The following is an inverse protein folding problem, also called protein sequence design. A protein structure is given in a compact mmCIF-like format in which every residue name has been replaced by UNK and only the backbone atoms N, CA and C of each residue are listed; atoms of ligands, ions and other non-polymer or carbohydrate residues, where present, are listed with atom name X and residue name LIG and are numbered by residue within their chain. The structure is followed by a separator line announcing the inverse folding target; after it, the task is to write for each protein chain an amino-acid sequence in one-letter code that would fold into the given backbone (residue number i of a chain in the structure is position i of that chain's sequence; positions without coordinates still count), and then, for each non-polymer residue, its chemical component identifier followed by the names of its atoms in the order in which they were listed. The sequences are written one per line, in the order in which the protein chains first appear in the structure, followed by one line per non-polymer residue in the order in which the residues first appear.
data_IF_750604982166
#
_entry.id   IF_750604982166
#
_cell.length_a   1.000
_cell.length_b   1.000
_cell.length_c   1.000
_cell.angle_alpha   90.00
_cell.angle_beta   90.00
_cell.angle_gamma   90.00
#
_symmetry.space_group_name_H-M   'P 1'
#
loop_
_entity.id
_entity.type
_entity.pdbx_description
1 polymer ?
#
# COMPACT_ATOMS: atom_id res chain seq x y z
N UNK A 1 -8.55 -12.35 6.72
CA UNK A 1 -9.46 -13.16 7.68
C UNK A 1 -10.66 -12.76 6.88
N UNK A 2 -11.85 -13.63 6.28
CA UNK A 2 -12.96 -13.27 5.63
C UNK A 2 -13.95 -13.21 6.74
N UNK A 3 -14.96 -12.79 7.08
CA UNK A 3 -16.48 -13.44 7.56
C UNK A 3 -17.45 -12.80 6.91
N UNK A 4 -18.53 -13.85 7.43
CA UNK A 4 -19.70 -13.30 6.82
C UNK A 4 -20.80 -13.52 8.59
N UNK A 5 -21.41 -12.17 8.51
CA UNK A 5 -22.33 -12.33 9.32
C UNK A 5 -24.16 -11.68 8.93
N UNK A 6 -24.97 -12.63 9.39
CA UNK A 6 -26.64 -12.51 8.70
C UNK A 6 -27.04 -11.63 9.20
N UNK A 7 -28.24 -11.17 8.84
CA UNK A 7 -28.55 -10.23 9.07
C UNK A 7 -29.45 -9.99 10.59
N UNK A 8 -29.05 -11.26 11.41
CA UNK A 8 -29.56 -11.94 12.86
C UNK A 8 -28.52 -12.02 13.53
N UNK A 9 -27.02 -11.62 12.62
CA UNK A 9 -26.28 -11.68 13.69
C UNK A 9 -25.53 -12.42 13.54
N UNK A 10 -25.93 -13.79 13.09
CA UNK A 10 -25.31 -15.29 13.06
C UNK A 10 -24.12 -14.96 12.50
N UNK A 11 -22.83 -15.50 12.76
CA UNK A 11 -21.86 -15.92 11.97
C UNK A 11 -21.81 -17.31 11.03
N UNK A 12 -21.66 -16.73 9.82
CA UNK A 12 -21.86 -17.93 8.72
C UNK A 12 -20.81 -18.31 8.19
N UNK A 13 -19.64 -17.73 7.94
CA UNK A 13 -18.24 -18.34 7.24
C UNK A 13 -17.28 -17.48 8.15
N UNK A 14 -15.99 -18.10 8.58
CA UNK A 14 -14.86 -17.65 8.63
C UNK A 14 -13.83 -18.08 7.83
N UNK A 15 -13.15 -17.77 6.58
CA UNK A 15 -12.09 -17.84 5.86
C UNK A 15 -11.06 -16.79 6.12
N UNK A 16 -9.75 -17.64 5.99
CA UNK A 16 -8.39 -17.35 6.10
C UNK A 16 -8.12 -16.95 4.49
N UNK A 17 -7.49 -15.58 4.04
CA UNK A 17 -6.85 -15.47 2.78
C UNK A 17 -4.96 -15.18 3.33
N UNK A 18 -4.58 -16.89 2.79
CA UNK A 18 -2.99 -16.05 2.91
C UNK A 18 -2.29 -15.70 1.46
N UNK A 19 -1.45 -14.18 2.06
CA UNK A 19 -0.78 -13.68 0.65
C UNK A 19 0.39 -14.34 0.34
N UNK A 20 0.53 -14.98 -0.95
CA UNK A 20 0.87 -15.80 -1.20
C UNK A 20 2.65 -15.28 -1.48
N UNK A 21 3.76 -16.22 -0.73
CA UNK A 21 5.47 -15.27 -0.75
C UNK A 21 5.94 -14.96 -1.81
N UNK A 22 5.62 -15.71 -3.17
CA UNK A 22 5.85 -14.53 -4.05
C UNK A 22 5.27 -13.69 -4.52
N UNK A 23 4.11 -13.01 -4.04
CA UNK A 23 3.41 -11.61 -4.46
C UNK A 23 4.08 -10.81 -2.96
N UNK A 24 4.55 -11.38 -2.13
CA UNK A 24 5.26 -10.52 -0.75
C UNK A 24 6.67 -10.16 -1.61
N UNK A 25 7.48 -11.30 -1.79
CA UNK A 25 8.98 -10.90 -2.24
C UNK A 25 8.91 -10.02 -3.64
N UNK A 26 7.65 -9.95 -4.71
CA UNK A 26 7.97 -8.99 -6.02
C UNK A 26 8.07 -7.69 -5.44
N UNK A 27 8.98 -6.89 -6.06
CA UNK A 27 9.21 -5.48 -6.37
C UNK A 27 10.97 -5.32 -5.15
N UNK A 28 11.39 -6.47 -4.64
CA UNK A 28 12.39 -6.52 -3.87
C UNK A 28 13.65 -6.93 -4.20
N UNK A 29 14.14 -6.04 -4.36
CA UNK A 29 16.04 -6.55 -4.66
C UNK A 29 16.62 -7.77 -4.50
N UNK A 30 17.14 -8.30 -5.33
CA UNK A 30 18.29 -9.49 -4.82
C UNK A 30 18.64 -9.56 -3.22
N UNK A 31 19.54 -8.21 -3.57
CA UNK A 31 20.29 -7.95 -2.10
C UNK A 31 19.66 -8.54 -0.74
N UNK A 32 18.46 -7.47 -0.69
CA UNK A 32 17.32 -7.13 0.19
C UNK A 32 16.65 -8.88 0.64
N UNK A 33 16.14 -9.51 -0.27
CA UNK A 33 16.00 -10.37 -0.60
C UNK A 33 16.86 -12.10 0.30
N UNK A 34 18.05 -11.65 -0.01
CA UNK A 34 19.48 -11.99 0.45
C UNK A 34 19.56 -11.84 2.00
N UNK A 35 19.54 -10.75 2.44
CA UNK A 35 19.29 -10.50 3.33
C UNK A 35 18.46 -11.10 4.62
N UNK A 36 17.38 -10.73 3.77
CA UNK A 36 15.71 -11.02 4.84
C UNK A 36 16.08 -12.50 4.76
N UNK A 37 16.33 -13.61 3.92
CA UNK A 37 16.22 -15.13 4.42
C UNK A 37 17.97 -15.27 4.98
N UNK A 38 18.63 -14.51 5.19
CA UNK A 38 20.06 -14.72 6.33
C UNK A 38 18.69 -14.58 7.98
N UNK A 39 18.03 -13.80 8.01
CA UNK A 39 16.92 -13.48 9.22
C UNK A 39 15.92 -14.13 9.65
N UNK A 40 15.56 -14.53 8.27
CA UNK A 40 14.15 -15.65 8.20
C UNK A 40 14.32 -17.07 8.08
N UNK A 41 15.19 -17.81 8.65
CA UNK A 41 15.27 -19.54 9.36
C UNK A 41 13.86 -19.48 10.01
N UNK A 42 13.21 -18.49 10.62
CA UNK A 42 12.03 -19.11 11.52
C UNK A 42 10.99 -17.39 11.24
N UNK A 43 10.99 -17.03 10.19
CA UNK A 43 9.82 -16.05 10.45
C UNK A 43 8.78 -16.14 8.78
N UNK A 44 7.70 -15.95 9.33
CA UNK A 44 6.96 -15.56 7.24
C UNK A 44 7.65 -14.38 7.14
N UNK A 45 7.56 -14.78 5.93
CA UNK A 45 7.55 -13.42 5.48
C UNK A 45 6.21 -12.09 5.57
N UNK A 46 6.05 -11.00 5.90
CA UNK A 46 5.00 -10.08 6.10
C UNK A 46 5.21 -8.73 5.28
N UNK A 47 4.01 -8.49 5.34
CA UNK A 47 4.13 -7.02 4.57
C UNK A 47 3.60 -6.03 5.85
N UNK A 48 5.03 -5.75 6.47
CA UNK A 48 4.66 -4.74 7.27
C UNK A 48 3.65 -3.01 7.10
N UNK A 49 3.13 -2.83 7.95
CA UNK A 49 2.42 -1.51 7.76
C UNK A 49 1.29 -1.17 7.30
N UNK A 50 0.93 -2.51 6.64
CA UNK A 50 -0.14 -2.29 5.87
C UNK A 50 -1.41 -1.01 5.77
N UNK A 51 -2.17 -0.01 5.45
CA UNK A 51 -3.37 0.67 5.51
C UNK A 51 -3.91 0.42 4.69
N UNK A 52 -5.17 -0.10 4.93
CA UNK A 52 -6.90 -0.77 4.50
C UNK A 52 -7.09 0.62 3.63
N UNK A 53 -7.24 0.96 2.71
CA UNK A 53 -7.49 1.92 1.63
C UNK A 53 -8.49 1.77 0.85
N UNK A 54 -9.05 1.08 0.75
CA UNK A 54 -10.82 1.30 -0.18
C UNK A 54 -11.22 0.12 -0.13
N UNK A 55 -12.15 -0.29 -0.32
CA UNK A 55 -13.25 -1.43 -0.61
C UNK A 55 -13.96 -1.10 -1.31
N UNK A 56 -14.02 -1.58 -2.44
CA UNK A 56 -15.08 -1.70 -3.74
C UNK A 56 -15.72 -3.34 -3.53
N UNK A 57 -17.54 -3.17 -3.37
CA UNK A 57 -18.28 -4.68 -3.60
C UNK A 57 -18.54 -4.24 -4.89
N UNK A 58 -18.33 -5.38 -5.96
CA UNK A 58 -18.74 -5.83 -7.17
C UNK A 58 -20.34 -5.90 -7.24
N UNK A 59 -21.10 -5.94 -8.52
CA UNK A 59 -22.37 -6.11 -9.05
C UNK A 59 -22.78 -7.73 -8.35
N UNK A 60 -21.52 -8.85 -8.73
CA UNK A 60 -21.22 -9.92 -8.60
C UNK A 60 -20.93 -10.43 -7.17
N UNK A 61 -21.26 -9.14 -5.94
CA UNK A 61 -20.84 -9.28 -4.36
C UNK A 61 -19.39 -9.79 -4.03
N UNK A 62 -18.71 -9.31 -5.16
CA UNK A 62 -17.49 -9.87 -4.73
C UNK A 62 -16.61 -8.47 -4.29
N UNK A 63 -15.74 -8.67 -3.51
CA UNK A 63 -14.95 -7.47 -2.77
C UNK A 63 -13.30 -6.79 -3.40
N UNK A 64 -13.26 -6.23 -3.75
CA UNK A 64 -11.74 -5.75 -3.97
C UNK A 64 -11.08 -4.99 -2.89
N UNK A 65 -10.14 -5.27 -2.59
CA UNK A 65 -9.49 -4.55 -1.45
C UNK A 65 -8.28 -4.04 -2.11
N UNK A 66 -7.90 -2.65 -1.77
CA UNK A 66 -6.92 -2.49 -2.04
C UNK A 66 -6.42 -1.76 -0.28
N UNK A 67 -5.06 -2.36 -0.02
CA UNK A 67 -4.05 -1.98 0.68
C UNK A 67 -2.77 -1.14 0.20
N UNK A 68 -2.50 -0.53 1.16
CA UNK A 68 -0.79 0.80 0.70
C UNK A 68 -0.18 0.71 2.00
N UNK A 69 1.13 0.39 1.87
CA UNK A 69 1.77 0.25 2.59
C UNK A 69 2.06 1.93 2.85
N UNK A 70 1.90 2.51 4.42
CA UNK A 70 2.82 3.82 4.93
C UNK A 70 3.04 3.51 5.57
N UNK A 71 4.36 4.70 6.09
CA UNK A 71 4.77 4.53 7.62
C UNK A 71 5.10 6.28 7.47
N UNK A 72 5.57 6.97 8.69
CA UNK A 72 6.88 7.90 8.39
C UNK A 72 8.22 7.76 9.77
N UNK A 73 8.77 8.57 9.24
CA UNK A 73 9.91 8.70 10.19
C UNK A 73 10.01 9.80 10.76
N UNK A 74 10.48 9.93 11.92
CA UNK A 74 10.80 11.07 12.38
C UNK A 74 12.48 11.51 12.85
N UNK A 75 13.22 12.50 12.34
CA UNK A 75 14.13 12.61 12.04
C UNK A 75 14.81 14.39 13.01
N UNK A 76 15.59 14.54 13.44
CA UNK A 76 15.82 16.17 14.01
C UNK A 76 17.35 16.68 13.15
N UNK A 77 17.08 17.49 13.03
CA UNK A 77 18.21 18.46 12.30
C UNK A 77 19.71 18.74 13.28
N UNK A 78 20.09 19.38 13.00
CA UNK A 78 21.33 19.41 14.65
C UNK A 78 21.11 20.81 15.10
N UNK A 79 19.55 21.59 14.68
CA UNK A 79 19.43 22.67 15.66
C UNK A 79 18.36 22.34 16.65
N UNK A 80 17.71 20.82 16.51
CA UNK A 80 16.75 20.16 17.27
C UNK A 80 15.56 20.10 16.59
N UNK A 81 15.38 20.64 15.20
CA UNK A 81 14.14 21.06 14.25
C UNK A 81 13.80 19.29 14.24
N UNK A 82 12.69 18.99 14.18
CA UNK A 82 12.08 17.84 13.68
C UNK A 82 11.57 17.82 12.67
N UNK A 83 11.82 16.75 11.72
CA UNK A 83 11.55 16.29 10.42
C UNK A 83 10.63 15.00 10.02
N UNK A 84 9.52 15.19 9.40
CA UNK A 84 9.19 13.96 9.31
C UNK A 84 9.15 13.80 8.01
N UNK A 85 9.45 12.17 7.87
CA UNK A 85 9.74 11.53 5.90
C UNK A 85 8.10 10.76 5.86
N UNK A 86 7.40 11.01 5.54
CA UNK A 86 6.41 10.20 4.75
C UNK A 86 6.52 9.44 3.94
N UNK A 87 6.25 7.78 4.01
CA UNK A 87 6.29 6.75 2.85
C UNK A 87 5.54 6.15 2.63
N UNK A 88 4.12 6.31 1.55
CA UNK A 88 3.67 5.71 0.76
C UNK A 88 4.29 5.02 -0.38
N UNK A 89 4.20 3.57 0.01
CA UNK A 89 5.00 2.54 -0.56
C UNK A 89 4.22 1.33 -1.44
N UNK A 90 4.67 0.24 -1.72
CA UNK A 90 3.52 -0.39 -2.33
C UNK A 90 2.19 -0.59 -2.21
N UNK A 91 1.58 -0.70 -2.97
CA UNK A 91 -0.15 -1.36 -3.19
C UNK A 91 -0.15 -3.00 -3.25
N UNK A 92 -1.53 -3.40 -2.29
CA UNK A 92 -1.81 -4.32 -2.40
C UNK A 92 -3.44 -4.89 -3.01
N UNK A 93 -3.40 -5.40 -4.11
CA UNK A 93 -4.91 -5.53 -4.61
C UNK A 93 -5.23 -6.78 -4.44
N UNK A 94 -6.56 -6.97 -3.90
CA UNK A 94 -7.07 -8.18 -3.31
C UNK A 94 -8.34 -8.25 -3.74
N UNK A 95 -9.07 -9.31 -4.86
CA UNK A 95 -9.99 -9.59 -4.99
C UNK A 95 -10.61 -10.60 -4.66
N UNK A 96 -11.42 -10.64 -3.85
CA UNK A 96 -12.50 -12.06 -3.07
C UNK A 96 -13.78 -11.87 -3.43
N UNK A 97 -14.39 -13.62 -3.62
CA UNK A 97 -15.40 -13.57 -4.42
C UNK A 97 -16.65 -13.90 -2.72
N UNK A 98 -17.62 -13.68 -3.56
CA UNK A 98 -18.97 -13.67 -2.32
C UNK A 98 -18.97 -14.74 -1.67
N UNK A 99 -17.76 -15.77 -1.67
CA UNK A 99 -18.15 -16.91 -0.91
C UNK A 99 -16.68 -16.90 -0.61
N UNK A 100 -16.35 -16.01 -0.01
CA UNK A 100 -14.53 -15.42 0.28
C UNK A 100 -13.36 -16.63 -0.61
N UNK A 101 -13.27 -16.92 -1.90
CA UNK A 101 -12.75 -16.86 -2.53
C UNK A 101 -11.67 -16.36 -2.81
N UNK A 102 -10.22 -16.29 -2.51
CA UNK A 102 -9.26 -15.39 -3.64
C UNK A 102 -9.81 -15.97 -5.01
N UNK A 103 -9.98 -14.23 -5.97
CA UNK A 103 -10.32 -14.67 -7.02
C UNK A 103 -8.57 -14.15 -7.64
N UNK A 104 -7.92 -13.47 -6.79
CA UNK A 104 -6.94 -12.56 -7.67
C UNK A 104 -6.22 -11.85 -6.26
N UNK A 105 -4.62 -11.93 -6.47
CA UNK A 105 -3.71 -10.39 -5.02
C UNK A 105 -2.52 -10.28 -6.51
N UNK A 106 -2.64 -8.80 -6.39
CA UNK A 106 -1.14 -8.54 -7.39
C UNK A 106 -0.81 -7.34 -5.52
N UNK A 107 0.43 -7.09 -6.42
CA UNK A 107 0.97 -6.24 -5.80
C UNK A 107 1.77 -5.36 -7.04
N UNK A 108 1.41 -3.70 -6.36
CA UNK A 108 2.13 -2.82 -7.49
C UNK A 108 3.05 -1.92 -6.61
N UNK A 109 3.92 -1.82 -7.72
CA UNK A 109 4.72 -1.10 -7.21
C UNK A 109 4.88 0.08 -6.95
N UNK A 110 4.88 1.39 -6.17
CA UNK A 110 5.23 2.29 -5.98
C UNK A 110 6.03 2.78 -4.47
N UNK A 111 6.67 3.94 -4.97
CA UNK A 111 7.13 3.77 -4.05
C UNK A 111 7.43 5.80 -3.79
N UNK A 112 6.64 6.70 -2.86
CA UNK A 112 6.82 7.83 -2.52
C UNK A 112 7.02 8.56 -1.70
N UNK A 113 7.95 9.51 -1.36
CA UNK A 113 8.57 10.48 0.07
C UNK A 113 8.15 11.84 0.19
N UNK A 114 7.39 11.96 0.87
CA UNK A 114 7.35 13.11 1.28
C UNK A 114 8.17 13.88 2.41
N UNK A 115 9.03 15.19 2.69
CA UNK A 115 9.59 15.50 3.90
C UNK A 115 8.58 16.66 4.39
N UNK A 116 8.09 16.41 5.37
CA UNK A 116 7.55 17.91 5.89
C UNK A 116 7.96 18.64 7.36
N UNK A 117 8.12 19.63 7.89
CA UNK A 117 8.27 19.86 9.55
C UNK A 117 7.17 19.74 9.99
N UNK A 118 6.04 19.29 9.47
CA UNK A 118 4.46 18.74 10.21
C UNK A 118 4.34 17.66 10.74
N UNK A 119 4.12 17.23 11.90
CA UNK A 119 4.10 15.62 12.36
C UNK A 119 2.48 15.42 11.67
N UNK A 120 2.12 14.07 11.69
CA UNK A 120 1.16 13.76 10.81
C UNK A 120 0.07 13.76 11.92
N UNK A 121 -1.08 14.39 12.04
CA UNK A 121 -2.21 15.26 12.54
C UNK A 121 -3.08 13.48 13.36
N UNK A 122 -2.57 14.07 14.39
CA UNK A 122 -3.28 12.57 15.59
C UNK A 122 -4.87 12.28 15.07
N UNK A 123 -5.68 12.82 14.08
CA UNK A 123 -6.47 12.99 13.76
C UNK A 123 -6.67 11.81 12.54
N UNK A 124 -7.30 10.62 12.39
CA UNK A 124 -8.35 9.94 11.63
C UNK A 124 -7.73 10.17 10.17
N UNK A 125 -8.37 9.01 10.04
CA UNK A 125 -8.02 8.55 8.21
C UNK A 125 -8.98 9.99 7.03
N UNK A 126 -9.80 10.82 8.04
CA UNK A 126 -9.53 11.93 7.57
C UNK A 126 -8.91 12.78 7.40
N UNK A 127 -7.68 12.65 8.44
CA UNK A 127 -6.77 13.79 8.66
C UNK A 127 -6.15 13.45 7.20
N UNK A 128 -5.72 12.28 6.90
CA UNK A 128 -5.07 11.80 5.69
C UNK A 128 -5.44 12.08 4.50
N UNK A 129 -6.50 12.37 3.96
CA UNK A 129 -7.19 12.82 2.93
C UNK A 129 -6.51 14.64 3.40
N UNK A 130 -6.34 15.07 4.17
CA UNK A 130 -6.02 16.47 4.60
C UNK A 130 -4.79 16.74 4.61
N UNK A 131 -3.73 15.58 4.85
CA UNK A 131 -2.31 15.71 4.44
C UNK A 131 -1.96 15.74 3.20
N UNK A 132 -2.67 15.08 2.63
CA UNK A 132 -2.42 15.36 0.68
C UNK A 132 -3.03 16.91 -0.04
N UNK A 133 -3.31 17.54 1.04
CA UNK A 133 -3.81 18.91 0.41
C UNK A 133 -2.92 19.45 1.23
N UNK A 134 -2.21 19.26 2.64
CA UNK A 134 -1.04 20.18 3.01
C UNK A 134 0.30 20.16 2.59
N UNK A 135 0.76 19.84 1.83
CA UNK A 135 2.02 18.98 1.12
C UNK A 135 1.47 19.98 -0.88
N UNK A 136 1.49 21.10 -0.57
CA UNK A 136 2.03 22.13 -1.63
C UNK A 136 1.03 21.38 -3.18
N UNK A 137 -0.34 20.75 -3.11
CA UNK A 137 -0.56 20.12 -4.27
C UNK A 137 0.08 18.95 -4.88
N UNK A 138 0.83 18.21 -4.16
CA UNK A 138 1.26 16.91 -4.42
C UNK A 138 0.11 15.94 -4.15
N UNK A 139 -0.15 14.61 -4.85
CA UNK A 139 -0.81 13.80 -4.62
C UNK A 139 -0.28 12.59 -4.33
N UNK A 140 0.37 12.19 -2.92
CA UNK A 140 0.92 11.51 -2.33
C UNK A 140 -0.42 10.07 -2.35
N UNK A 141 0.08 8.87 -2.38
CA UNK A 141 -0.96 7.85 -2.68
C UNK A 141 -1.47 7.56 -4.08
N UNK A 142 -2.98 7.24 -3.97
CA UNK A 142 -3.47 7.07 -5.34
C UNK A 142 -4.76 6.91 -5.55
N UNK A 143 -5.17 7.27 -6.77
CA UNK A 143 -6.12 7.71 -7.38
C UNK A 143 -7.48 6.21 -7.91
N UNK A 144 -8.06 5.45 -7.30
CA UNK A 144 -8.92 4.39 -8.22
C UNK A 144 -10.56 4.89 -8.91
N UNK A 145 -10.19 4.05 -9.89
CA UNK A 145 -11.38 4.32 -10.57
C UNK A 145 -12.12 3.27 -11.40
N UNK A 146 -13.21 2.96 -11.41
CA UNK A 146 -13.77 1.51 -11.82
C UNK A 146 -14.37 2.28 -12.43
N UNK A 147 -14.25 1.04 -14.37
CA UNK A 147 -14.81 0.83 -15.11
C UNK A 147 -15.93 -0.52 -14.81
N UNK A 148 -16.63 -0.79 -15.96
CA UNK A 148 -17.28 -2.13 -16.57
C UNK A 148 -16.19 -3.53 -16.58
N UNK A 149 -14.70 -2.84 -17.14
CA UNK A 149 -13.80 -3.98 -17.42
C UNK A 149 -12.64 -3.44 -17.04
N UNK A 150 -12.16 -2.69 -16.20
CA UNK A 150 -10.65 -2.60 -15.44
C UNK A 150 -11.10 -1.41 -14.24
N UNK A 151 -10.02 -1.75 -13.47
CA UNK A 151 -10.05 -0.62 -12.64
C UNK A 151 -8.52 0.09 -12.70
N UNK A 152 -8.36 0.95 -12.84
CA UNK A 152 -7.50 2.27 -12.75
C UNK A 152 -6.93 2.48 -11.85
N UNK A 153 -5.64 2.31 -11.48
CA UNK A 153 -4.80 2.96 -10.12
C UNK A 153 -3.82 4.30 -11.00
N UNK A 154 -4.14 5.78 -10.79
CA UNK A 154 -3.79 6.25 -10.87
C UNK A 154 -3.06 7.14 -9.83
N UNK A 155 -1.41 6.84 -10.05
CA UNK A 155 -0.45 7.93 -8.77
C UNK A 155 0.62 7.63 -9.52
N UNK A 156 0.97 9.43 -9.11
CA UNK A 156 2.64 9.85 -9.55
C UNK A 156 3.64 9.35 -9.06
N UNK A 157 4.51 8.52 -9.55
CA UNK A 157 5.45 7.85 -9.42
C UNK A 157 7.24 8.11 -10.15
N UNK A 158 8.00 8.10 -10.05
CA UNK A 158 9.32 7.94 -10.47
C UNK A 158 9.40 7.41 -11.56
N UNK A 159 9.63 8.52 -13.21
CA UNK A 159 10.07 7.56 -14.50
C UNK A 159 10.79 6.35 -14.84
N UNK A 160 11.71 6.27 -13.69
CA UNK A 160 12.67 4.87 -13.98
C UNK A 160 12.29 4.06 -13.41
N UNK A 161 10.63 3.88 -12.45
CA UNK A 161 10.22 2.66 -12.59
C UNK A 161 9.07 2.17 -13.37
N UNK A 162 9.01 2.70 -14.78
CA UNK A 162 8.13 2.44 -16.12
C UNK A 162 8.83 0.70 -16.72
N UNK A 163 9.97 0.75 -16.16
CA UNK A 163 10.63 -0.89 -17.03
C UNK A 163 11.17 -1.53 -16.23
N UNK A 164 9.97 -0.89 -14.39
CA UNK A 164 10.59 -2.16 -13.25
C UNK A 164 10.63 -3.43 -13.64
N UNK A 165 11.15 -4.33 -13.38
CA UNK A 165 11.09 -5.94 -13.22
C UNK A 165 10.87 -6.29 -11.48
N UNK A 166 10.46 -7.47 -11.82
CA UNK A 166 9.79 -7.71 -10.22
C UNK A 166 10.49 -8.24 -9.36
N UNK A 167 12.03 -8.20 -10.07
CA UNK A 167 13.34 -8.30 -8.79
C UNK A 167 14.02 -6.88 -8.72
N UNK A 168 13.69 -6.00 -8.79
CA UNK A 168 14.32 -4.39 -8.82
C UNK A 168 13.49 -3.93 -7.77
N UNK A 169 13.94 -3.14 -6.80
CA UNK A 169 13.17 -2.22 -5.87
C UNK A 169 12.40 -0.81 -6.57
N UNK A 170 11.84 -0.44 -6.26
CA UNK A 170 11.15 0.92 -6.89
C UNK A 170 12.24 2.50 -6.34
N UNK A 171 12.09 3.07 -7.28
CA UNK A 171 13.01 4.36 -6.79
C UNK A 171 11.85 5.40 -6.53
N UNK A 172 12.24 6.43 -5.33
CA UNK A 172 11.27 6.93 -4.77
C UNK A 172 10.79 8.46 -5.73
N UNK A 173 9.73 8.80 -5.88
CA UNK A 173 9.46 9.62 -6.02
C UNK A 173 8.89 10.72 -5.28
N UNK A 174 10.01 12.08 -5.07
CA UNK A 174 10.19 12.77 -3.70
C UNK A 174 9.71 14.04 -4.56
N UNK A 175 9.01 14.43 -3.63
CA UNK A 175 8.44 15.99 -3.48
C UNK A 175 7.93 16.81 -4.44
N UNK A 176 7.27 16.13 -5.47
CA UNK A 176 7.25 16.73 -6.87
C UNK A 176 8.12 16.97 -7.59
N UNK A 177 9.55 16.68 -7.01
CA UNK A 177 10.65 16.71 -7.94
C UNK A 177 10.54 15.39 -8.63
N UNK A 178 9.68 15.48 -10.04
CA UNK A 178 9.22 14.54 -10.53
C UNK A 178 10.50 14.43 -11.82
N UNK A 179 11.84 13.78 -12.04
CA UNK A 179 12.47 13.64 -13.16
C UNK A 179 11.34 13.61 -14.36
N UNK A 180 11.29 14.58 -14.99
CA UNK A 180 10.77 14.03 -16.37
C UNK A 180 12.05 13.76 -17.66
#
# INVERSE_FOLDING_TARGET
FFCTIDKDGQQTDLKSVEIPNDVIKQFTSEKTKKKNAKTEEDKDASIDNMLLRQIIIGEDNSFLFVGEKYYYLVSQDKNGVERYSYYYEEMLVAKIASDGSLIFIKKLPKRQLAVSPNPPSKFNALGMRMLTKVFDGESLGFRLIESSEYYYFLFLDNVKNLELTENESPKYHENGQGGF
#
